data_IF_851917253188
#
_entry.id   IF_851917253188
#
_cell.length_a   1.000
_cell.length_b   1.000
_cell.length_c   1.000
_cell.angle_alpha   90.00
_cell.angle_beta   90.00
_cell.angle_gamma   90.00
#
_symmetry.space_group_name_H-M   'P 1'
#
loop_
_entity.id
_entity.type
_entity.pdbx_description
1 polymer ?
#
# COMPACT_ATOMS: atom_id res chain seq x y z
N UNK A 1 -5.14 -3.98 42.10
CA UNK A 1 -4.37 -4.44 40.35
C UNK A 1 -5.47 -3.64 39.58
N UNK A 2 -6.66 -3.05 39.61
CA UNK A 2 -7.72 -2.60 38.56
C UNK A 2 -7.41 -1.14 38.17
N UNK A 3 -6.53 -0.30 39.07
CA UNK A 3 -6.37 0.81 39.18
C UNK A 3 -5.35 1.63 37.85
N UNK A 4 -4.61 0.66 37.85
CA UNK A 4 -3.60 0.60 37.18
C UNK A 4 -3.72 1.34 35.66
N UNK A 5 -4.60 -0.04 35.36
CA UNK A 5 -4.92 0.35 34.01
C UNK A 5 -6.43 1.31 33.09
N UNK A 6 -6.93 1.88 34.23
CA UNK A 6 -7.84 2.90 33.75
C UNK A 6 -6.58 4.62 33.40
N UNK A 7 -5.91 4.40 34.25
CA UNK A 7 -4.96 6.05 33.95
C UNK A 7 -4.15 5.65 32.47
N UNK A 8 -3.77 4.19 31.97
CA UNK A 8 -2.93 4.26 31.14
C UNK A 8 -3.83 4.44 29.51
N UNK A 9 -5.13 4.16 29.64
CA UNK A 9 -6.02 4.66 28.53
C UNK A 9 -6.01 6.07 28.22
N UNK A 10 -6.30 6.88 29.78
CA UNK A 10 -6.12 8.22 29.64
C UNK A 10 -5.13 9.59 29.19
N UNK A 11 -3.93 8.61 29.32
CA UNK A 11 -2.47 9.18 28.63
C UNK A 11 -2.83 9.07 27.02
N UNK A 12 -3.16 7.69 26.37
CA UNK A 12 -3.09 7.74 24.79
C UNK A 12 -4.15 8.78 24.23
N UNK A 13 -4.78 9.67 25.51
CA UNK A 13 -6.38 10.49 24.22
C UNK A 13 -5.11 11.71 24.27
N UNK A 14 -4.49 11.91 24.49
CA UNK A 14 -3.53 13.04 24.25
C UNK A 14 -2.51 12.99 22.67
N UNK A 15 -2.38 12.00 22.49
CA UNK A 15 -1.33 11.15 21.27
C UNK A 15 -2.18 10.80 20.04
N UNK A 16 -3.20 11.04 19.96
CA UNK A 16 -4.28 10.90 18.99
C UNK A 16 -4.71 12.38 18.21
N UNK A 17 -4.28 12.83 17.28
CA UNK A 17 -4.93 14.05 16.31
C UNK A 17 -5.53 13.52 15.17
N UNK A 18 -6.94 13.84 14.65
CA UNK A 18 -7.50 13.54 13.60
C UNK A 18 -6.80 13.62 12.57
N UNK A 19 -6.57 12.62 11.34
CA UNK A 19 -5.84 12.95 10.02
C UNK A 19 -6.56 14.34 9.72
N UNK A 20 -5.39 14.96 9.11
CA UNK A 20 -5.39 16.09 8.41
C UNK A 20 -5.98 15.82 6.86
N UNK A 21 -6.37 16.82 6.36
CA UNK A 21 -6.29 16.93 4.98
C UNK A 21 -5.47 17.49 4.52
N UNK A 22 -4.46 17.07 2.94
CA UNK A 22 -3.29 17.53 2.33
C UNK A 22 -2.31 16.37 2.72
N UNK A 23 -2.77 15.70 2.92
CA UNK A 23 -1.40 14.82 3.82
C UNK A 23 -0.98 13.67 2.75
N UNK A 24 -0.10 12.75 3.84
CA UNK A 24 0.18 11.58 3.03
C UNK A 24 -1.12 10.67 2.16
N UNK A 25 -2.05 10.55 2.91
CA UNK A 25 -2.65 9.33 2.44
C UNK A 25 -3.74 9.94 1.43
N UNK A 26 -3.49 11.49 1.25
CA UNK A 26 -4.74 11.92 -0.41
C UNK A 26 -4.04 11.70 -1.10
N UNK A 27 -4.20 11.82 -2.42
CA UNK A 27 -3.98 11.50 -3.69
C UNK A 27 -4.18 10.34 -4.57
N UNK A 28 -4.38 9.32 -3.75
CA UNK A 28 -4.62 7.49 -4.38
C UNK A 28 -6.41 7.88 -5.31
N UNK A 29 -6.13 8.24 -6.43
CA UNK A 29 -6.93 8.95 -7.34
C UNK A 29 -7.10 8.06 -8.78
N UNK A 30 -6.10 7.06 -8.55
CA UNK A 30 -5.77 6.32 -9.81
C UNK A 30 -6.46 5.10 -9.12
N UNK A 31 -7.57 3.84 -10.14
CA UNK A 31 -7.88 2.91 -9.76
C UNK A 31 -7.64 1.70 -10.60
N UNK A 32 -7.17 0.96 -10.33
CA UNK A 32 -6.80 -0.16 -11.18
C UNK A 32 -7.34 -1.45 -10.59
N UNK A 33 -7.70 -2.73 -11.18
CA UNK A 33 -8.32 -4.03 -11.07
C UNK A 33 -7.21 -4.73 -11.31
N UNK A 34 -6.33 -5.73 -10.92
CA UNK A 34 -5.99 -6.96 -11.84
C UNK A 34 -5.77 -7.91 -10.54
N UNK A 35 -5.88 -9.18 -11.10
CA UNK A 35 -5.41 -10.41 -10.55
C UNK A 35 -3.94 -11.18 -10.61
N UNK A 36 -3.11 -11.03 -9.13
CA UNK A 36 -1.85 -11.32 -8.65
C UNK A 36 -1.85 -12.47 -8.61
N UNK A 37 -0.45 -12.86 -8.98
CA UNK A 37 0.21 -14.34 -9.34
C UNK A 37 0.63 -13.96 -7.69
N UNK A 38 0.14 -15.18 -6.40
CA UNK A 38 1.05 -15.35 -5.48
C UNK A 38 1.88 -16.10 -5.34
N UNK A 39 2.84 -15.79 -4.18
CA UNK A 39 4.01 -16.78 -4.41
C UNK A 39 4.53 -18.48 -4.35
N UNK A 40 2.79 -18.99 -4.32
CA UNK A 40 2.42 -20.36 -4.35
C UNK A 40 2.02 -20.73 -5.57
N UNK A 41 2.22 -19.82 -6.12
CA UNK A 41 1.96 -20.11 -7.60
C UNK A 41 0.23 -20.35 -8.39
N UNK A 42 -0.36 -19.54 -7.17
CA UNK A 42 -2.03 -19.70 -7.22
C UNK A 42 -2.50 -17.98 -7.73
N UNK A 43 -3.75 -17.89 -8.50
CA UNK A 43 -4.27 -16.59 -8.57
C UNK A 43 -4.60 -16.21 -7.47
N UNK A 44 -4.56 -14.77 -7.13
CA UNK A 44 -5.21 -14.23 -6.11
C UNK A 44 -6.14 -13.13 -6.59
N UNK A 45 -6.88 -11.89 -5.95
CA UNK A 45 -7.71 -11.32 -6.24
C UNK A 45 -8.99 -11.71 -7.55
N UNK A 46 -9.53 -10.23 -8.09
CA UNK A 46 -9.19 -9.11 -8.57
C UNK A 46 -8.87 -8.64 -7.39
N UNK A 47 -7.60 -7.68 -6.86
CA UNK A 47 -7.89 -7.07 -5.92
C UNK A 47 -7.98 -5.53 -6.64
N UNK A 48 -8.39 -4.18 -5.77
CA UNK A 48 -8.61 -3.17 -6.22
C UNK A 48 -7.57 -2.20 -5.68
N UNK A 49 -6.59 -1.68 -6.64
CA UNK A 49 -5.07 -0.95 -5.68
C UNK A 49 -6.44 0.97 -6.04
N UNK A 50 -5.95 1.24 -5.57
CA UNK A 50 -5.75 3.05 -5.29
C UNK A 50 -4.62 3.71 -5.45
N UNK A 51 -4.17 4.07 -6.58
CA UNK A 51 -2.66 3.90 -6.97
C UNK A 51 -2.62 5.82 -6.66
N UNK A 52 -1.12 6.24 -6.21
CA UNK A 52 -0.72 7.68 -6.84
C UNK A 52 0.58 7.62 -6.67
N UNK A 53 1.15 8.43 -7.97
CA UNK A 53 1.99 9.21 -8.50
C UNK A 53 3.34 9.95 -7.27
N UNK A 54 4.13 9.46 -6.72
CA UNK A 54 5.06 9.45 -5.48
C UNK A 54 6.35 9.93 -7.15
N UNK A 55 7.29 10.97 -6.00
CA UNK A 55 8.84 11.02 -6.94
C UNK A 55 8.73 11.61 -8.53
N UNK A 56 7.52 12.73 -8.60
CA UNK A 56 7.63 13.18 -9.87
C UNK A 56 6.82 12.42 -10.78
N UNK A 57 6.23 11.25 -10.62
CA UNK A 57 5.44 10.08 -11.08
C UNK A 57 6.26 9.04 -11.82
N UNK A 58 7.49 8.85 -11.18
CA UNK A 58 8.62 7.92 -11.30
C UNK A 58 7.87 6.29 -10.48
N UNK A 59 7.13 6.87 -9.42
CA UNK A 59 6.95 5.39 -8.89
C UNK A 59 5.15 5.55 -8.55
N UNK A 60 4.28 5.34 -8.94
CA UNK A 60 3.47 4.86 -8.96
C UNK A 60 3.20 4.14 -7.38
N UNK A 61 2.74 4.46 -6.17
CA UNK A 61 2.37 3.48 -4.71
C UNK A 61 0.61 3.39 -4.63
N UNK A 62 0.81 2.21 -4.24
CA UNK A 62 -0.45 1.64 -4.38
C UNK A 62 -1.07 1.07 -3.31
N UNK A 63 -2.69 1.18 -2.69
CA UNK A 63 -3.14 0.59 -1.39
C UNK A 63 -3.88 -0.84 -2.50
N UNK A 64 -3.80 -1.81 -2.17
CA UNK A 64 -4.83 -2.93 -2.26
C UNK A 64 -5.71 -2.94 -1.57
N UNK A 65 -6.92 -3.58 -1.77
CA UNK A 65 -7.88 -3.44 -1.51
C UNK A 65 -8.61 -4.76 -2.32
N UNK A 66 -9.54 -5.41 -0.72
CA UNK A 66 -10.54 -6.71 -1.31
C UNK A 66 -11.71 -6.55 -2.06
N UNK A 67 -12.34 -4.93 -2.29
CA UNK A 67 -13.37 -5.00 -2.95
C UNK A 67 -13.18 -3.35 -2.80
N UNK A 68 -14.41 -2.37 -3.48
CA UNK A 68 -14.91 -1.19 -3.71
C UNK A 68 -15.52 -0.39 -2.66
N UNK A 69 -15.72 -1.63 -1.59
CA UNK A 69 -16.49 -0.71 -0.40
C UNK A 69 -16.07 0.26 0.42
N UNK A 70 -16.36 0.94 1.56
CA UNK A 70 -16.18 1.73 2.37
C UNK A 70 -15.03 1.41 3.36
N UNK A 71 -15.91 0.18 4.02
CA UNK A 71 -14.88 -0.88 4.63
C UNK A 71 -13.92 -2.34 4.05
N UNK A 72 -13.49 -1.77 2.77
CA UNK A 72 -13.00 -2.98 2.38
C UNK A 72 -11.52 -3.12 2.95
N UNK A 73 -11.13 -4.61 3.71
CA UNK A 73 -10.14 -4.49 4.09
C UNK A 73 -8.55 -4.71 3.31
N UNK A 74 -7.55 -3.85 3.92
CA UNK A 74 -6.76 -3.58 2.91
C UNK A 74 -5.82 -4.72 2.93
N UNK A 75 -5.32 -5.67 2.05
CA UNK A 75 -4.31 -6.79 1.60
C UNK A 75 -3.15 -6.77 1.29
N UNK A 76 -2.67 -5.51 1.04
CA UNK A 76 -1.38 -5.59 0.03
C UNK A 76 -1.03 -3.70 -0.42
N UNK A 77 0.36 -3.59 -0.07
CA UNK A 77 1.01 -2.35 -0.71
C UNK A 77 2.00 -2.72 -1.90
N UNK A 78 1.61 -1.79 -2.95
CA UNK A 78 2.38 -2.05 -3.71
C UNK A 78 2.87 -1.10 -4.67
N UNK A 79 3.78 -1.17 -5.34
CA UNK A 79 4.61 -0.19 -5.96
C UNK A 79 5.40 0.01 -7.49
N UNK A 80 4.72 0.41 -8.78
CA UNK A 80 4.85 0.44 -9.96
C UNK A 80 6.29 1.21 -10.41
N UNK A 81 7.07 0.71 -10.57
CA UNK A 81 8.81 1.84 -10.11
C UNK A 81 9.03 1.73 -11.55
N UNK A 82 9.41 2.80 -12.38
CA UNK A 82 9.60 3.34 -13.64
C UNK A 82 10.72 2.44 -14.20
N UNK A 83 10.98 2.01 -15.17
CA UNK A 83 11.89 0.92 -15.92
C UNK A 83 13.38 0.94 -16.08
N UNK A 84 12.90 2.43 -15.65
CA UNK A 84 14.93 2.85 -16.18
C UNK A 84 15.47 2.93 -14.76
N UNK A 85 14.83 3.43 -13.81
CA UNK A 85 14.91 3.55 -12.29
C UNK A 85 15.04 2.27 -12.03
N UNK A 86 14.47 1.13 -11.96
CA UNK A 86 14.54 -0.07 -11.59
C UNK A 86 15.79 -1.27 -12.01
N UNK A 87 15.71 -0.90 -13.91
CA UNK A 87 17.08 -1.49 -14.20
C UNK A 87 18.79 -0.99 -13.47
N UNK A 88 18.62 0.25 -13.40
CA UNK A 88 19.91 0.72 -12.30
C UNK A 88 20.23 0.02 -10.72
N UNK A 89 18.94 0.35 -10.82
CA UNK A 89 19.22 -0.49 -9.01
C UNK A 89 19.14 -1.80 -8.81
N UNK A 90 18.10 -2.63 -9.36
CA UNK A 90 17.87 -3.93 -9.42
C UNK A 90 18.56 -4.92 -10.24
N UNK A 91 19.71 -5.94 -9.70
CA UNK A 91 20.38 -6.69 -10.41
C UNK A 91 19.11 -7.78 -10.90
N UNK A 92 19.34 -7.85 -12.37
CA UNK A 92 18.52 -8.71 -12.98
C UNK A 92 18.08 -10.39 -12.77
N UNK A 93 19.34 -11.01 -11.77
CA UNK A 93 18.97 -12.09 -11.28
C UNK A 93 17.70 -11.79 -9.94
N UNK A 94 17.64 -10.64 -9.20
CA UNK A 94 16.66 -10.51 -8.33
C UNK A 94 15.61 -9.73 -9.09
N UNK A 95 15.43 -9.43 -10.44
CA UNK A 95 14.59 -9.12 -10.88
C UNK A 95 13.33 -10.43 -11.36
N UNK A 96 14.50 -11.17 -11.54
CA UNK A 96 13.60 -12.35 -12.83
C UNK A 96 13.03 -13.25 -10.93
N UNK A 97 13.55 -13.24 -10.17
CA UNK A 97 13.08 -13.86 -9.08
C UNK A 97 11.64 -13.04 -8.15
N UNK A 98 11.98 -12.02 -7.99
CA UNK A 98 10.98 -11.13 -7.24
C UNK A 98 10.15 -10.23 -8.14
N UNK A 99 10.16 -9.56 -9.32
CA UNK A 99 9.58 -8.62 -10.16
C UNK A 99 9.23 -9.09 -11.05
N UNK A 100 8.04 -8.85 -11.70
CA UNK A 100 7.49 -8.69 -12.93
C UNK A 100 7.27 -7.36 -14.00
N UNK A 101 7.01 -7.35 -15.11
CA UNK A 101 6.66 -6.24 -15.83
C UNK A 101 4.86 -6.27 -15.76
N UNK A 102 4.73 -5.02 -15.75
CA UNK A 102 2.91 -4.33 -16.33
C UNK A 102 3.19 -4.01 -17.52
#
# INVERSE_FOLDING_TARGET
MFMVSVLSFAVLGFMVTPAISGGPTDGFDIHVQAPHMMADGTVGGPYHHYCKGIQNGEILQCLLFESTKPDARLVAVEYFIEKNLARKNVPLIQWNRAFHYH
#
